data_IF_586813971873
#
_entry.id   IF_586813971873
#
_cell.length_a   1.000
_cell.length_b   1.000
_cell.length_c   1.000
_cell.angle_alpha   90.00
_cell.angle_beta   90.00
_cell.angle_gamma   90.00
#
_symmetry.space_group_name_H-M   'P 1'
#
loop_
_entity.id
_entity.type
_entity.pdbx_description
1 polymer ?
#
# COMPACT_ATOMS: atom_id res chain seq x y z
N UNK A 1 35.53 37.72 -26.61
CA UNK A 1 34.33 37.53 -26.35
C UNK A 1 33.91 38.29 -24.86
N UNK A 2 33.07 38.83 -25.10
CA UNK A 2 32.58 40.32 -24.06
C UNK A 2 31.22 39.07 -23.21
N UNK A 3 31.84 38.63 -22.08
CA UNK A 3 30.26 37.85 -21.20
C UNK A 3 29.86 39.25 -20.84
N UNK A 4 28.49 39.33 -20.22
CA UNK A 4 27.56 40.16 -20.17
C UNK A 4 27.00 39.49 -18.80
N UNK A 5 27.33 39.65 -17.40
CA UNK A 5 26.67 38.59 -16.58
C UNK A 5 25.33 39.34 -16.37
N UNK A 6 24.07 39.10 -16.50
CA UNK A 6 23.13 39.60 -16.67
C UNK A 6 22.98 39.30 -14.70
N UNK A 7 22.07 40.17 -14.15
CA UNK A 7 21.91 40.34 -12.98
C UNK A 7 20.82 39.28 -12.21
N UNK A 8 21.78 38.33 -11.21
CA UNK A 8 21.13 37.09 -10.64
C UNK A 8 19.41 37.65 -10.38
N UNK A 9 18.33 37.06 -10.93
CA UNK A 9 16.76 37.59 -10.11
C UNK A 9 16.61 36.52 -9.60
N UNK A 10 16.15 36.88 -8.55
CA UNK A 10 15.44 35.78 -7.35
C UNK A 10 14.12 35.33 -7.38
N UNK A 11 13.47 36.01 -8.71
CA UNK A 11 11.75 35.54 -8.97
C UNK A 11 11.87 34.14 -9.65
N UNK A 12 13.06 33.56 -9.72
CA UNK A 12 12.84 31.89 -9.83
C UNK A 12 12.37 31.21 -8.88
N UNK A 13 12.67 32.00 -7.60
CA UNK A 13 12.50 30.97 -6.67
C UNK A 13 11.67 30.88 -5.46
N UNK A 14 10.40 31.35 -6.01
CA UNK A 14 9.19 31.35 -5.42
C UNK A 14 8.52 30.11 -5.15
N UNK A 15 8.91 29.38 -4.14
CA UNK A 15 8.10 28.34 -4.10
C UNK A 15 6.56 27.62 -4.49
N UNK A 16 6.62 27.08 -5.75
CA UNK A 16 5.09 26.73 -6.31
C UNK A 16 4.74 25.35 -5.87
N UNK A 17 5.23 25.15 -5.17
CA UNK A 17 4.36 23.64 -4.87
C UNK A 17 3.37 22.92 -5.59
N UNK A 18 2.66 21.90 -6.30
CA UNK A 18 1.37 21.30 -6.96
C UNK A 18 0.77 21.13 -5.36
N UNK A 19 -0.88 21.18 -5.42
CA UNK A 19 -1.18 20.77 -4.46
C UNK A 19 -0.82 19.23 -4.16
N UNK A 20 -0.51 18.33 -5.39
CA UNK A 20 -0.03 17.06 -5.30
C UNK A 20 1.17 16.82 -4.35
N UNK A 21 2.27 17.89 -4.51
CA UNK A 21 3.28 17.60 -3.60
C UNK A 21 3.03 18.51 -2.27
N UNK A 22 2.26 19.13 -2.36
CA UNK A 22 1.87 19.66 -0.92
C UNK A 22 1.04 18.72 -0.03
N UNK A 23 0.37 17.47 -0.69
CA UNK A 23 -0.42 16.37 -0.61
C UNK A 23 0.52 15.11 0.25
N UNK A 24 1.48 15.16 -0.27
CA UNK A 24 2.71 14.63 -0.06
C UNK A 24 3.34 14.87 1.60
N UNK A 25 3.47 16.45 1.65
CA UNK A 25 4.08 17.09 2.62
C UNK A 25 3.13 16.91 3.43
N UNK A 26 1.69 17.24 3.73
CA UNK A 26 0.60 17.17 4.30
C UNK A 26 0.71 15.79 4.97
N UNK A 27 0.59 14.67 3.97
CA UNK A 27 0.90 13.35 4.56
C UNK A 27 1.64 12.61 5.85
N UNK A 28 2.65 13.59 5.63
CA UNK A 28 4.20 13.30 6.36
C UNK A 28 3.83 13.95 7.77
N UNK A 29 3.17 15.14 7.52
CA UNK A 29 3.22 16.02 8.87
C UNK A 29 1.78 15.02 9.50
N UNK A 30 1.04 14.80 9.01
CA UNK A 30 -0.04 13.79 9.60
C UNK A 30 0.70 12.65 10.55
N UNK A 31 1.17 11.75 9.68
CA UNK A 31 1.97 10.84 10.75
C UNK A 31 2.95 11.10 12.19
N UNK A 32 3.34 12.25 11.71
CA UNK A 32 4.14 13.08 12.65
C UNK A 32 3.04 13.65 13.89
N UNK A 33 1.67 13.83 13.59
CA UNK A 33 0.71 15.07 14.42
C UNK A 33 0.10 13.50 14.54
N UNK A 34 0.29 12.28 14.96
CA UNK A 34 -0.71 10.93 15.01
C UNK A 34 -1.76 11.53 14.30
N UNK A 35 -2.44 11.56 12.75
CA UNK A 35 -3.39 10.90 12.26
C UNK A 35 -4.28 12.76 12.92
N UNK A 36 -3.75 13.79 13.36
CA UNK A 36 -4.33 14.71 13.90
C UNK A 36 -4.55 15.70 12.24
N UNK A 37 -5.47 16.47 11.51
CA UNK A 37 -5.53 16.74 10.34
C UNK A 37 -5.61 18.25 10.67
N UNK A 38 -6.10 18.74 11.95
CA UNK A 38 -6.11 20.12 12.51
C UNK A 38 -4.77 20.86 13.14
N UNK A 39 -3.88 19.29 13.68
CA UNK A 39 -2.18 20.13 14.41
C UNK A 39 -1.54 20.04 12.64
N UNK A 40 -1.43 19.03 12.02
CA UNK A 40 -1.35 18.68 10.92
C UNK A 40 -0.96 20.15 10.11
N UNK A 41 -2.23 20.73 9.69
CA UNK A 41 -2.79 22.07 9.23
C UNK A 41 -1.91 23.04 9.72
N UNK A 42 -2.08 23.00 10.66
CA UNK A 42 -1.43 24.20 12.02
C UNK A 42 0.29 24.11 11.36
N UNK A 43 0.80 23.06 11.58
CA UNK A 43 2.19 23.30 11.13
C UNK A 43 2.45 23.18 9.50
N UNK A 44 1.56 22.65 8.91
CA UNK A 44 1.83 23.30 7.18
C UNK A 44 1.50 24.75 7.24
N UNK A 45 0.53 25.89 8.41
CA UNK A 45 0.50 27.14 7.80
C UNK A 45 1.94 27.55 8.58
N UNK A 46 2.60 27.57 9.38
CA UNK A 46 3.62 27.51 9.96
C UNK A 46 4.95 27.54 8.63
N UNK A 47 4.75 26.49 8.27
CA UNK A 47 5.77 25.95 7.30
C UNK A 47 5.60 27.14 5.92
N UNK A 48 4.29 27.47 5.89
CA UNK A 48 4.47 28.29 4.33
C UNK A 48 4.51 29.60 4.71
N UNK A 49 4.19 30.35 6.12
CA UNK A 49 5.08 31.43 6.87
C UNK A 49 6.46 31.41 6.63
N UNK A 50 7.11 30.59 6.62
CA UNK A 50 8.36 30.74 6.56
C UNK A 50 8.80 30.27 5.39
N UNK A 51 8.81 29.80 4.59
CA UNK A 51 9.48 29.19 3.56
C UNK A 51 8.45 29.21 2.27
N UNK A 52 7.16 29.88 2.39
CA UNK A 52 6.36 30.32 1.19
C UNK A 52 5.79 29.25 0.20
N UNK A 53 5.07 28.58 0.56
CA UNK A 53 4.97 26.75 -0.06
C UNK A 53 3.88 27.24 -0.52
N UNK A 54 3.12 28.16 -0.35
CA UNK A 54 1.75 28.22 -1.67
C UNK A 54 2.32 29.98 -1.91
N UNK A 55 1.75 29.90 -3.07
CA UNK A 55 1.19 31.12 -4.48
C UNK A 55 0.54 32.27 -3.71
N UNK A 56 0.52 33.26 -3.62
CA UNK A 56 -0.32 34.61 -3.68
C UNK A 56 -1.24 34.90 -4.88
N UNK A 57 -1.29 33.40 -5.64
CA UNK A 57 -1.79 33.36 -6.72
C UNK A 57 -3.62 32.80 -6.65
N UNK A 58 -4.44 33.48 -6.92
CA UNK A 58 -6.16 33.30 -6.61
C UNK A 58 -6.34 31.24 -6.94
N UNK A 59 -6.57 30.52 -6.29
CA UNK A 59 -6.44 28.90 -6.22
C UNK A 59 -5.34 28.25 -5.72
N UNK A 60 -3.96 28.96 -4.84
CA UNK A 60 -3.13 28.45 -4.80
C UNK A 60 -2.41 28.74 -3.38
N UNK A 61 -3.77 29.56 -2.71
CA UNK A 61 -2.79 29.37 -1.22
C UNK A 61 -3.77 28.32 -0.49
N UNK A 62 -3.51 28.55 0.99
CA UNK A 62 -3.64 27.36 1.79
C UNK A 62 -5.16 26.74 2.14
N UNK A 63 -5.89 28.05 1.98
CA UNK A 63 -7.36 27.68 2.08
C UNK A 63 -8.06 26.95 0.94
N UNK A 64 -7.00 27.38 -0.49
CA UNK A 64 -7.82 27.08 -1.72
C UNK A 64 -7.46 25.54 -1.75
N UNK A 65 -6.08 24.93 -0.89
CA UNK A 65 -5.56 23.51 -0.99
C UNK A 65 -6.26 22.39 0.04
N UNK A 66 -7.04 23.48 1.58
CA UNK A 66 -7.94 23.27 2.16
C UNK A 66 -9.55 22.52 1.55
N UNK A 67 -9.83 23.19 0.79
CA UNK A 67 -10.76 22.86 -0.19
C UNK A 67 -10.87 21.92 -1.27
N UNK A 68 -9.43 21.52 -1.68
CA UNK A 68 -9.08 20.53 -2.79
C UNK A 68 -9.10 19.66 -2.01
N UNK A 69 -8.57 19.48 -0.56
CA UNK A 69 -8.60 18.12 0.16
C UNK A 69 -10.13 17.78 0.58
N UNK A 70 -11.19 18.14 0.69
CA UNK A 70 -12.54 18.05 1.19
C UNK A 70 -12.88 17.83 -0.09
N UNK A 71 -12.78 18.05 -1.43
CA UNK A 71 -13.07 18.26 -2.83
C UNK A 71 -13.06 16.73 -3.34
N UNK A 72 -11.63 16.79 -2.75
CA UNK A 72 -10.76 15.07 -3.04
C UNK A 72 -11.38 13.90 -2.21
N UNK A 73 -12.34 14.44 -1.38
CA UNK A 73 -12.51 13.63 -0.06
C UNK A 73 -11.74 13.19 0.72
N UNK A 74 -10.53 13.47 1.36
CA UNK A 74 -9.25 13.31 1.50
C UNK A 74 -9.74 13.67 3.24
N UNK A 75 -10.03 14.81 3.57
CA UNK A 75 -10.62 15.62 4.90
C UNK A 75 -12.44 15.57 4.63
N UNK A 76 -12.92 15.72 5.93
CA UNK A 76 -14.41 16.23 6.55
C UNK A 76 -14.71 17.53 7.19
N UNK A 77 -14.95 18.57 6.93
CA UNK A 77 -15.05 19.09 7.88
C UNK A 77 -16.14 19.06 9.36
N UNK A 78 -16.16 18.43 10.10
CA UNK A 78 -17.40 18.30 11.12
C UNK A 78 -18.11 19.30 11.97
N UNK A 79 -17.93 20.68 11.17
CA UNK A 79 -18.52 22.10 11.66
C UNK A 79 -17.33 22.27 12.93
N UNK A 80 -16.97 23.76 12.95
CA UNK A 80 -16.44 24.16 14.03
C UNK A 80 -15.00 24.50 13.34
N UNK A 81 -14.42 24.40 12.14
CA UNK A 81 -12.86 24.20 12.30
C UNK A 81 -12.01 22.97 12.43
N UNK A 82 -13.04 21.81 12.46
CA UNK A 82 -12.54 20.37 13.05
C UNK A 82 -12.48 20.23 12.10
N UNK A 83 -10.93 19.46 11.13
CA UNK A 83 -10.83 18.42 10.32
C UNK A 83 -10.94 17.29 10.83
N UNK A 84 -11.38 16.11 10.45
CA UNK A 84 -11.45 14.97 10.45
C UNK A 84 -10.89 13.85 8.80
N UNK A 85 -9.49 12.71 9.09
CA UNK A 85 -9.55 12.30 8.06
C UNK A 85 -10.40 11.22 7.91
N UNK A 86 -10.89 11.29 5.82
CA UNK A 86 -11.99 10.03 5.57
C UNK A 86 -10.91 8.62 5.51
N UNK A 87 -11.48 8.04 5.60
CA UNK A 87 -11.36 6.48 5.06
C UNK A 87 -10.14 6.18 3.75
N UNK A 88 -10.47 7.29 2.32
CA UNK A 88 -10.04 7.57 1.71
C UNK A 88 -8.56 8.39 2.00
N UNK A 89 -8.61 9.43 2.90
CA UNK A 89 -7.58 10.15 3.50
C UNK A 89 -6.70 9.00 4.10
N UNK A 90 -7.27 8.41 4.80
CA UNK A 90 -6.30 7.37 5.34
C UNK A 90 -5.82 6.14 4.01
N UNK A 91 -6.37 6.04 2.90
CA UNK A 91 -5.79 5.57 2.28
C UNK A 91 -4.49 6.02 1.62
N UNK A 92 -4.36 7.33 1.10
CA UNK A 92 -3.94 8.48 1.09
C UNK A 92 -2.56 8.08 1.39
N UNK A 93 -2.70 8.54 2.83
CA UNK A 93 -1.24 8.94 3.49
C UNK A 93 -0.75 7.36 3.36
N UNK A 94 -1.22 5.69 3.48
CA UNK A 94 -0.86 4.85 3.14
C UNK A 94 -0.08 4.78 1.50
N UNK A 95 -0.64 5.02 0.78
CA UNK A 95 -0.01 5.47 -0.45
C UNK A 95 1.59 6.40 -0.77
N UNK A 96 1.27 7.14 0.00
CA UNK A 96 2.18 8.27 -0.22
C UNK A 96 3.23 8.03 0.95
N UNK A 97 3.22 7.05 2.11
CA UNK A 97 4.11 6.34 2.93
C UNK A 97 4.72 5.27 2.07
N UNK A 98 3.86 4.49 1.47
CA UNK A 98 4.59 3.23 0.22
C UNK A 98 5.73 4.02 -0.79
N UNK A 99 5.19 4.73 -1.08
CA UNK A 99 5.73 6.07 -2.45
C UNK A 99 7.44 6.56 -1.77
N UNK A 100 7.27 7.02 -0.47
CA UNK A 100 8.39 7.59 -0.16
C UNK A 100 9.19 6.18 0.10
N UNK A 101 8.68 5.40 0.45
CA UNK A 101 9.92 3.91 0.80
C UNK A 101 10.45 3.70 0.04
N UNK A 102 9.67 3.29 -1.17
CA UNK A 102 10.28 3.18 -2.48
C UNK A 102 11.33 4.14 -3.29
N UNK A 103 10.59 5.45 -3.10
CA UNK A 103 11.72 6.59 -4.12
C UNK A 103 12.93 6.58 -3.15
N UNK A 104 13.10 6.04 -1.93
CA UNK A 104 14.18 6.11 -0.88
C UNK A 104 15.56 5.07 -1.25
N UNK A 105 14.93 3.79 -1.80
CA UNK A 105 15.80 2.92 -2.28
C UNK A 105 16.74 2.92 -3.35
N UNK A 106 18.26 3.04 -2.70
CA UNK A 106 18.95 2.85 -3.86
C UNK A 106 18.99 1.64 -4.59
N UNK A 107 18.77 1.67 -6.28
CA UNK A 107 18.71 0.61 -7.10
C UNK A 107 19.77 -0.49 -6.39
N UNK A 108 19.18 -1.56 -6.09
CA UNK A 108 19.76 -2.87 -6.08
C UNK A 108 19.36 -4.08 -6.82
N UNK A 109 20.05 -5.13 -7.12
CA UNK A 109 20.01 -6.47 -8.24
C UNK A 109 18.87 -6.49 -7.63
N UNK A 110 18.36 -7.03 -8.94
CA UNK A 110 16.94 -7.81 -8.91
C UNK A 110 16.30 -9.03 -8.44
N UNK A 111 15.72 -9.21 -7.65
CA UNK A 111 15.59 -10.59 -6.78
C UNK A 111 14.01 -11.10 -7.47
N UNK A 112 14.36 -12.38 -8.10
CA UNK A 112 13.10 -12.87 -8.53
C UNK A 112 12.87 -13.80 -7.19
N UNK A 113 11.00 -13.32 -7.39
CA UNK A 113 10.58 -14.67 -6.42
C UNK A 113 9.42 -15.59 -7.02
N UNK A 114 10.16 -16.18 -8.12
CA UNK A 114 8.88 -17.66 -8.81
C UNK A 114 8.99 -18.62 -7.59
N UNK A 115 7.62 -18.36 -7.44
CA UNK A 115 7.11 -19.96 -6.15
C UNK A 115 7.10 -20.75 -7.21
N UNK A 116 7.65 -22.45 -6.96
CA UNK A 116 7.48 -23.10 -8.17
C UNK A 116 6.38 -24.40 -8.24
N UNK A 117 5.53 -23.91 -7.16
CA UNK A 117 4.10 -24.98 -7.18
C UNK A 117 3.39 -24.58 -7.81
N UNK A 118 3.07 -26.12 -8.26
CA UNK A 118 1.37 -25.94 -9.25
C UNK A 118 0.44 -26.57 -8.45
N UNK A 119 -0.63 -26.27 -8.08
CA UNK A 119 -1.77 -26.97 -7.21
C UNK A 119 -3.08 -26.60 -7.14
N UNK A 120 -4.08 -26.94 -6.32
CA UNK A 120 -5.65 -26.37 -5.90
C UNK A 120 -6.06 -24.73 -6.52
N UNK A 121 -6.36 -24.39 -7.34
CA UNK A 121 -6.81 -22.73 -7.75
C UNK A 121 -7.28 -22.80 -8.91
N UNK A 122 -8.08 -21.52 -9.03
CA UNK A 122 -9.16 -21.92 -10.06
C UNK A 122 -8.56 -21.65 -11.39
N UNK A 123 -7.40 -20.78 -11.97
CA UNK A 123 -6.96 -20.53 -12.89
C UNK A 123 -6.56 -22.04 -13.67
N UNK A 124 -6.37 -22.34 -14.70
CA UNK A 124 -6.03 -23.18 -15.56
C UNK A 124 -4.91 -22.73 -16.66
N UNK A 125 -3.93 -23.25 -16.23
CA UNK A 125 -2.59 -23.09 -16.71
C UNK A 125 -2.69 -23.98 -17.92
N UNK A 126 -2.01 -23.52 -19.29
CA UNK A 126 -2.11 -24.44 -20.30
C UNK A 126 -1.29 -25.74 -20.10
N UNK A 127 -0.25 -26.54 -19.29
CA UNK A 127 -0.29 -27.91 -19.42
C UNK A 127 -1.17 -28.46 -18.91
N UNK A 128 -1.00 -29.56 -19.46
CA UNK A 128 -2.07 -30.80 -18.55
C UNK A 128 -1.31 -31.90 -18.04
N UNK A 129 -1.40 -32.89 -17.26
CA UNK A 129 -1.50 -33.64 -17.11
C UNK A 129 -2.25 -35.30 -16.59
N UNK A 130 -2.02 -36.33 -16.40
CA UNK A 130 -3.15 -37.57 -16.54
C UNK A 130 -3.97 -37.20 -15.26
N UNK A 131 -5.37 -37.65 -15.23
CA UNK A 131 -6.30 -37.34 -14.29
C UNK A 131 -5.69 -38.21 -13.12
N UNK A 132 -6.15 -37.88 -11.86
CA UNK A 132 -6.05 -38.30 -10.60
C UNK A 132 -7.27 -38.26 -9.95
N UNK A 133 -7.56 -39.76 -8.99
CA UNK A 133 -9.08 -39.48 -8.55
C UNK A 133 -8.48 -38.43 -7.67
N UNK A 134 -10.18 -37.89 -7.26
CA UNK A 134 -10.31 -36.66 -6.87
C UNK A 134 -9.86 -35.02 -7.34
N UNK A 135 -9.72 -35.10 -8.45
CA UNK A 135 -9.39 -33.77 -9.86
C UNK A 135 -11.07 -33.92 -10.08
N UNK A 136 -11.16 -31.86 -9.95
CA UNK A 136 -12.46 -31.52 -10.73
C UNK A 136 -13.14 -31.91 -12.05
N UNK A 137 -13.91 -32.52 -12.29
CA UNK A 137 -14.42 -33.06 -13.83
C UNK A 137 -14.27 -31.84 -14.38
N UNK A 138 -14.37 -30.63 -14.01
CA UNK A 138 -14.53 -29.84 -14.42
C UNK A 138 -12.58 -28.83 -15.43
N UNK A 139 -12.11 -29.65 -14.68
CA UNK A 139 -10.47 -29.38 -15.20
C UNK A 139 -10.06 -30.31 -16.09
N UNK A 140 -10.94 -30.98 -16.53
CA UNK A 140 -10.89 -31.86 -17.78
C UNK A 140 -10.33 -31.46 -19.14
N UNK A 141 -9.50 -31.98 -20.18
CA UNK A 141 -8.93 -31.57 -21.19
C UNK A 141 -10.18 -32.43 -21.84
N UNK A 142 -10.99 -32.31 -22.42
CA UNK A 142 -11.65 -33.19 -23.16
C UNK A 142 -11.14 -33.51 -24.82
N UNK A 143 -10.33 -32.39 -25.51
CA UNK A 143 -9.66 -32.62 -26.37
C UNK A 143 -8.40 -33.54 -26.44
N UNK A 144 -7.67 -33.69 -25.58
CA UNK A 144 -6.26 -34.16 -25.24
C UNK A 144 -6.95 -35.58 -24.79
N UNK A 145 -8.20 -36.05 -23.88
CA UNK A 145 -8.36 -36.90 -23.40
C UNK A 145 -8.90 -37.89 -24.75
N UNK A 146 -10.11 -37.17 -25.47
CA UNK A 146 -10.76 -37.90 -26.75
C UNK A 146 -9.17 -38.25 -27.70
N UNK A 147 -8.43 -37.59 -27.81
CA UNK A 147 -6.88 -38.00 -28.69
C UNK A 147 -6.30 -39.11 -28.14
N UNK A 148 -6.32 -39.33 -26.88
CA UNK A 148 -5.60 -40.49 -26.31
C UNK A 148 -6.27 -41.01 -26.25
N UNK A 149 -7.59 -41.31 -25.99
CA UNK A 149 -8.58 -42.65 -25.76
C UNK A 149 -8.48 -43.05 -27.75
N UNK A 150 -8.90 -42.24 -28.84
CA UNK A 150 -8.34 -42.97 -30.14
C UNK A 150 -7.05 -43.28 -29.96
N UNK A 151 -6.17 -43.18 -29.57
CA UNK A 151 -4.74 -43.72 -29.67
C UNK A 151 -4.34 -44.70 -29.33
N UNK A 152 -5.08 -45.42 -28.27
CA UNK A 152 -5.00 -45.88 -27.38
C UNK A 152 -6.20 -47.37 -27.82
N UNK A 153 -7.32 -46.95 -28.33
CA UNK A 153 -8.96 -47.96 -28.31
C UNK A 153 -9.03 -47.70 -29.98
N UNK A 154 -8.26 -46.87 -30.82
CA UNK A 154 -8.80 -46.49 -32.54
C UNK A 154 -10.27 -45.80 -32.60
N UNK A 155 -10.42 -45.82 -33.68
CA UNK A 155 -11.61 -45.13 -34.26
C UNK A 155 -13.13 -45.56 -34.05
N UNK A 156 -12.19 -47.40 -34.64
CA UNK A 156 -13.90 -48.13 -34.49
C UNK A 156 -14.46 -48.40 -33.57
N UNK A 157 -14.11 -47.95 -31.71
CA UNK A 157 -14.49 -48.28 -31.10
C UNK A 157 -14.26 -47.17 -30.19
N UNK A 158 -14.50 -45.94 -29.54
CA UNK A 158 -14.25 -44.99 -29.52
C UNK A 158 -14.65 -45.50 -27.23
N UNK A 159 -13.84 -45.86 -26.77
CA UNK A 159 -13.50 -46.49 -25.47
C UNK A 159 -12.74 -45.14 -24.22
N UNK A 160 -13.64 -44.34 -23.87
CA UNK A 160 -12.73 -43.29 -22.78
C UNK A 160 -12.31 -44.32 -21.50
N UNK A 161 -11.51 -44.46 -21.04
CA UNK A 161 -11.06 -44.50 -19.61
C UNK A 161 -10.23 -43.86 -18.83
N UNK A 162 -10.29 -44.07 -17.91
CA UNK A 162 -10.05 -42.84 -16.42
C UNK A 162 -8.58 -42.49 -17.11
N UNK A 163 -7.67 -44.22 -17.30
CA UNK A 163 -6.36 -43.14 -17.69
C UNK A 163 -5.55 -42.29 -19.30
N UNK A 164 -7.06 -42.02 -19.45
CA UNK A 164 -6.89 -41.47 -21.04
C UNK A 164 -7.39 -40.54 -20.67
N UNK A 165 -7.78 -39.98 -19.41
CA UNK A 165 -7.93 -38.22 -18.90
C UNK A 165 -6.54 -37.67 -18.64
N UNK A 166 -6.79 -36.52 -19.44
CA UNK A 166 -5.74 -35.48 -18.91
C UNK A 166 -6.69 -33.64 -18.06
N UNK A 167 -6.19 -33.73 -17.36
CA UNK A 167 -6.48 -32.44 -16.97
C UNK A 167 -5.40 -31.22 -16.79
N UNK A 168 -6.32 -29.84 -17.10
CA UNK A 168 -5.17 -28.99 -17.09
C UNK A 168 -5.29 -28.82 -15.52
N UNK A 169 -3.53 -28.89 -15.59
CA UNK A 169 -3.36 -27.97 -14.11
C UNK A 169 -3.63 -26.76 -13.50
N UNK A 170 -3.99 -26.48 -12.31
CA UNK A 170 -4.00 -25.07 -11.78
C UNK A 170 -3.12 -24.55 -11.31
N UNK A 171 -3.63 -23.17 -11.10
CA UNK A 171 -2.13 -22.58 -10.28
C UNK A 171 -2.60 -22.61 -8.63
N UNK A 172 -1.35 -22.93 -7.55
CA UNK A 172 -1.40 -22.99 -6.74
C UNK A 172 -2.05 -21.69 -5.80
N UNK A 173 -3.00 -21.14 -5.50
CA UNK A 173 -2.69 -19.74 -4.80
C UNK A 173 -3.02 -20.00 -3.28
N UNK A 174 -1.87 -20.47 -2.38
CA UNK A 174 -1.68 -20.03 -1.11
C UNK A 174 -2.15 -18.83 -0.50
N UNK A 175 -3.27 -18.89 0.31
CA UNK A 175 -3.70 -17.66 1.36
C UNK A 175 -2.49 -17.28 2.29
N UNK A 176 -2.21 -15.95 2.66
CA UNK A 176 -0.88 -15.55 3.42
C UNK A 176 -1.78 -15.07 4.79
N UNK A 177 -1.47 -15.30 5.80
CA UNK A 177 -2.00 -14.15 7.43
C UNK A 177 -0.66 -13.63 7.76
N UNK A 178 -0.84 -12.68 7.02
CA UNK A 178 0.60 -11.59 8.02
C UNK A 178 -0.01 -11.04 9.21
N UNK A 179 0.90 -10.65 10.45
CA UNK A 179 0.53 -10.51 11.91
C UNK A 179 1.91 -8.98 11.95
N UNK A 180 1.23 -8.30 11.32
CA UNK A 180 2.08 -6.71 11.98
C UNK A 180 2.24 -6.26 13.68
N UNK A 181 3.35 -6.36 14.13
CA UNK A 181 3.05 -6.08 15.32
C UNK A 181 4.05 -4.80 15.75
N UNK A 182 3.30 -3.77 16.43
CA UNK A 182 4.23 -2.50 16.35
C UNK A 182 4.74 -1.66 17.66
N UNK A 183 5.58 -1.80 18.29
CA UNK A 183 6.30 -1.37 19.75
C UNK A 183 6.14 0.08 19.77
N UNK A 184 5.22 0.16 21.17
CA UNK A 184 4.24 1.05 21.49
C UNK A 184 4.89 1.72 23.13
N UNK A 185 6.29 0.79 23.19
CA UNK A 185 6.52 0.88 24.85
C UNK A 185 7.53 2.06 24.68
N UNK A 186 8.13 2.48 25.90
CA UNK A 186 8.78 3.88 26.04
C UNK A 186 9.91 4.06 25.29
N UNK A 187 10.88 2.70 24.93
CA UNK A 187 12.23 2.54 24.42
C UNK A 187 11.88 3.24 22.53
N UNK A 188 10.47 3.78 22.17
CA UNK A 188 10.37 4.37 21.25
C UNK A 188 10.24 6.16 20.84
N UNK A 189 10.34 6.32 22.00
CA UNK A 189 10.63 7.73 22.12
C UNK A 189 11.92 8.44 23.64
N UNK A 190 12.95 7.22 23.50
CA UNK A 190 14.01 7.24 24.55
C UNK A 190 15.06 8.31 23.79
N UNK A 191 15.56 8.87 25.04
CA UNK A 191 16.63 10.03 24.84
C UNK A 191 16.05 11.30 23.68
N UNK A 192 14.93 11.47 23.06
CA UNK A 192 13.91 12.19 22.65
C UNK A 192 14.12 11.95 21.30
N UNK A 193 14.46 10.85 21.12
CA UNK A 193 14.26 10.26 19.63
C UNK A 193 13.38 9.66 19.19
N UNK A 194 12.53 9.82 18.49
CA UNK A 194 10.99 9.64 17.51
C UNK A 194 11.31 8.50 16.62
N UNK A 195 11.23 7.35 17.61
CA UNK A 195 11.25 5.97 16.66
C UNK A 195 10.10 5.51 16.27
N UNK A 196 9.17 6.32 16.68
CA UNK A 196 7.48 5.70 16.39
C UNK A 196 7.25 6.35 14.94
N UNK A 197 7.11 7.81 14.65
CA UNK A 197 7.20 7.77 13.60
C UNK A 197 7.40 7.26 12.50
N UNK A 198 9.02 6.84 12.01
CA UNK A 198 9.46 5.79 11.47
C UNK A 198 8.77 4.51 11.21
N UNK A 199 8.85 4.10 12.73
CA UNK A 199 8.05 2.81 12.77
C UNK A 199 6.69 2.88 11.94
N UNK A 200 5.77 3.78 12.47
CA UNK A 200 4.13 4.01 11.30
C UNK A 200 4.96 4.17 9.91
N UNK A 201 5.47 4.78 9.37
CA UNK A 201 5.36 5.02 8.12
C UNK A 201 5.94 3.76 7.17
N UNK A 202 6.83 2.44 7.84
CA UNK A 202 7.06 1.45 7.44
C UNK A 202 5.77 0.59 7.26
N UNK A 203 4.87 0.57 8.89
CA UNK A 203 4.09 0.06 8.98
C UNK A 203 2.54 0.01 7.69
N UNK A 204 2.52 1.43 7.92
CA UNK A 204 1.30 2.37 6.68
C UNK A 204 1.98 1.92 5.37
N UNK A 205 3.50 1.37 4.88
CA UNK A 205 3.40 1.20 3.61
C UNK A 205 3.28 -0.36 3.58
N UNK A 206 3.70 -0.88 4.45
CA UNK A 206 3.87 -2.61 4.52
C UNK A 206 2.51 -2.59 3.89
N UNK A 207 1.34 -1.79 4.68
CA UNK A 207 0.46 -2.41 5.13
C UNK A 207 -0.29 -2.18 3.81
N UNK A 208 0.15 -0.73 3.13
CA UNK A 208 -0.07 -0.66 2.07
C UNK A 208 0.03 -1.39 0.71
N UNK A 209 1.08 -2.39 0.32
CA UNK A 209 1.63 -2.66 -0.44
C UNK A 209 1.11 -4.36 0.03
N UNK A 210 0.98 -5.12 1.08
CA UNK A 210 0.05 -6.07 1.15
C UNK A 210 -1.80 -5.66 0.81
N UNK A 211 -2.12 -4.79 1.07
CA UNK A 211 -3.48 -4.93 0.60
C UNK A 211 -3.76 -4.38 -0.71
N UNK A 212 -2.50 -3.82 -1.51
CA UNK A 212 -2.89 -3.65 -2.95
C UNK A 212 -2.07 -4.78 -4.10
N UNK A 213 -1.31 -5.76 -3.60
CA UNK A 213 -0.81 -6.43 -4.45
C UNK A 213 -1.36 -7.99 -3.88
N UNK A 214 -1.59 -7.94 -2.59
CA UNK A 214 -2.44 -9.27 -2.37
C UNK A 214 -3.91 -9.05 -1.53
N UNK A 215 -4.78 -8.87 -2.49
CA UNK A 215 -5.65 -8.08 -1.66
C UNK A 215 -6.90 -9.27 -1.08
N UNK A 216 -6.46 -10.82 -1.45
CA UNK A 216 -7.23 -11.41 -0.80
C UNK A 216 -6.53 -12.31 0.53
N UNK A 217 -5.18 -11.88 0.97
CA UNK A 217 -4.32 -12.02 2.04
C UNK A 217 -5.13 -11.64 3.32
N UNK A 218 -4.66 -11.80 4.54
CA UNK A 218 -4.82 -11.42 5.89
C UNK A 218 -4.14 -10.46 6.75
N UNK A 219 -4.01 -9.32 6.65
CA UNK A 219 -3.32 -8.66 7.61
C UNK A 219 -3.81 -8.25 8.90
N UNK A 220 -3.10 -8.69 9.65
CA UNK A 220 -3.84 -8.21 11.51
C UNK A 220 -2.52 -7.97 11.76
N UNK A 221 -3.03 -6.23 12.52
CA UNK A 221 -2.19 -5.24 13.06
C UNK A 221 -2.83 -5.09 14.44
N UNK A 222 -1.41 -4.74 15.74
CA UNK A 222 -1.22 -5.47 17.04
C UNK A 222 -0.17 -4.22 17.37
N UNK A 223 -0.76 -4.15 18.57
CA UNK A 223 0.22 -2.82 19.05
C UNK A 223 0.60 -3.15 20.49
N UNK A 224 2.12 -3.60 20.96
CA UNK A 224 2.22 -4.15 22.21
C UNK A 224 3.47 -2.97 22.96
N UNK A 225 2.69 -3.02 24.00
CA UNK A 225 3.87 -2.37 25.51
C UNK A 225 3.77 -3.09 26.20
N UNK A 226 3.15 -2.55 27.54
CA UNK A 226 3.17 -4.18 28.62
C UNK A 226 1.79 -4.93 28.33
N UNK A 227 0.68 -4.57 27.64
CA UNK A 227 0.03 -5.14 26.95
C UNK A 227 -0.01 -5.43 25.91
N UNK A 228 -0.62 -6.52 24.77
CA UNK A 228 -0.81 -6.62 23.51
C UNK A 228 -2.18 -6.19 23.14
N UNK A 229 -2.58 -5.30 21.92
CA UNK A 229 -4.03 -5.47 21.58
C UNK A 229 -3.80 -4.88 20.09
N UNK A 230 -5.09 -5.72 19.20
CA UNK A 230 -5.39 -5.52 17.88
C UNK A 230 -6.04 -3.83 17.56
N UNK A 231 -5.20 -3.70 16.46
CA UNK A 231 -5.77 -2.27 16.37
C UNK A 231 -6.37 -2.67 14.60
N UNK A 232 -7.04 -1.53 14.39
CA UNK A 232 -7.57 -1.57 12.38
C UNK A 232 -6.16 -1.04 11.78
N UNK A 233 -6.09 -1.40 10.72
CA UNK A 233 -4.91 -0.40 9.94
C UNK A 233 -5.31 0.65 9.89
N UNK A 234 -6.62 1.16 9.51
CA UNK A 234 -7.15 2.59 9.14
C UNK A 234 -6.68 3.77 11.05
N UNK A 235 -6.16 2.87 12.15
CA UNK A 235 -5.77 3.21 13.50
C UNK A 235 -4.28 3.50 13.19
N UNK A 236 -3.78 2.68 12.35
CA UNK A 236 -2.06 3.58 12.48
C UNK A 236 -1.31 4.68 12.39
N UNK A 237 -1.78 5.32 11.82
CA UNK A 237 -1.67 6.61 11.85
C UNK A 237 -1.71 7.66 13.24
N UNK A 238 -2.86 6.88 14.20
CA UNK A 238 -3.26 7.41 15.13
C UNK A 238 -2.48 6.93 16.46
N UNK A 239 -1.52 5.59 16.17
CA UNK A 239 -0.45 5.02 17.48
C UNK A 239 -0.22 6.22 17.72
N UNK A 240 -0.26 6.16 19.32
CA UNK A 240 0.75 7.03 19.77
C UNK A 240 1.37 5.85 21.31
N UNK A 241 2.70 6.68 21.53
CA UNK A 241 3.53 5.20 22.65
C UNK A 241 2.03 5.78 24.41
N UNK A 242 2.47 4.35 24.74
CA UNK A 242 1.43 4.28 25.91
C UNK A 242 1.53 5.15 26.61
N UNK A 243 1.04 5.34 27.70
CA UNK A 243 1.14 6.32 29.07
C UNK A 243 2.18 5.33 29.91
N UNK A 244 3.25 6.45 30.57
CA UNK A 244 4.25 6.34 31.18
C UNK A 244 3.88 5.25 32.39
N UNK A 245 3.85 4.02 32.11
CA UNK A 245 4.22 3.27 33.53
C UNK A 245 5.15 2.36 33.22
N UNK A 246 6.21 3.02 33.86
CA UNK A 246 7.36 1.59 34.52
C UNK A 246 6.82 0.80 35.21
#
# INVERSE_FOLDING_TARGET
MWFQYSEWRDEQNLSRMKFEDLMRLFSQLLVQANGDAGQALSWLTHLDERYHLFSDKPGQGLGDFIEWLKQQGYLKDNGGGVFQLTSKGNRRIRQDSLDRIFSSLRKGPAGDHSTPDTGQGVERLSETRPYRFGDAPSNIDFSASISNAIKHHGLDQLRLNEDDLEVYETEHLASCATVLAIDISHSMVLYGEDRITPAKNVALALAQLILTRYPKDKLHVLIFGDDAREVKVEDIPFIQVGPFHT
#
